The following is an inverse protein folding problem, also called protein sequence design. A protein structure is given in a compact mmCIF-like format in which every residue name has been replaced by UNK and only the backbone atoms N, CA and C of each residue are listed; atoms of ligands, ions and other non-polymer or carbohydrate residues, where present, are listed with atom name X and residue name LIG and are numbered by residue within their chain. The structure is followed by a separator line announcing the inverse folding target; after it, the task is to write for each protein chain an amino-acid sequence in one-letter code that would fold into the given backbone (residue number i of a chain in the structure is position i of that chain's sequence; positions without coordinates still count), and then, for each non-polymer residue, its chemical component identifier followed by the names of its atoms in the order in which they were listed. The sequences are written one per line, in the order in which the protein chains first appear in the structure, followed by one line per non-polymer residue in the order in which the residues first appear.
data_IF_305632570863
#
_entry.id   IF_305632570863
#
_cell.length_a   1.000
_cell.length_b   1.000
_cell.length_c   1.000
_cell.angle_alpha   90.00
_cell.angle_beta   90.00
_cell.angle_gamma   90.00
#
_symmetry.space_group_name_H-M   'P 1'
#
loop_
_entity.id
_entity.type
_entity.pdbx_description
1 polymer ?
#
# COMPACT_ATOMS: atom_id res chain seq x y z
N UNK A 1 20.07 9.12 10.41
CA UNK A 1 18.17 7.97 10.79
C UNK A 1 18.27 7.80 9.48
N UNK A 2 17.66 6.57 8.32
CA UNK A 2 17.62 6.06 7.72
C UNK A 2 16.81 7.00 6.54
N UNK A 3 16.06 7.33 6.80
CA UNK A 3 14.73 8.94 6.00
C UNK A 3 15.66 10.06 5.30
N UNK A 4 16.71 10.53 6.69
CA UNK A 4 17.32 11.48 6.10
C UNK A 4 18.50 11.41 5.29
N UNK A 5 18.60 9.70 4.72
CA UNK A 5 19.83 9.83 3.43
C UNK A 5 19.06 9.84 2.19
N UNK A 6 17.80 9.95 2.19
CA UNK A 6 17.16 10.74 0.89
C UNK A 6 15.93 12.03 0.81
N UNK A 7 16.44 13.04 2.03
CA UNK A 7 15.65 14.52 2.21
C UNK A 7 14.46 14.02 2.62
N UNK A 8 13.97 13.03 3.16
CA UNK A 8 12.97 12.75 4.17
C UNK A 8 12.49 13.12 5.46
N UNK A 9 11.50 13.79 5.36
CA UNK A 9 11.26 13.78 6.99
C UNK A 9 9.99 13.78 6.89
N UNK A 10 10.18 12.07 8.22
CA UNK A 10 8.66 11.45 8.92
C UNK A 10 7.93 12.40 9.66
N UNK A 11 6.43 12.95 9.67
CA UNK A 11 6.13 13.69 10.35
C UNK A 11 4.94 12.79 11.27
N UNK A 12 4.36 11.85 10.38
CA UNK A 12 3.48 10.94 11.62
C UNK A 12 3.49 10.25 10.65
N UNK A 13 3.06 8.74 11.48
CA UNK A 13 3.06 7.21 10.83
C UNK A 13 1.79 6.50 11.47
N UNK A 14 1.14 5.46 10.69
CA UNK A 14 0.08 4.46 11.48
C UNK A 14 0.71 3.18 10.88
N UNK A 15 0.81 2.50 11.42
CA UNK A 15 0.77 0.63 11.10
C UNK A 15 -0.47 0.56 11.47
N UNK A 16 -1.18 -0.21 10.67
CA UNK A 16 -2.39 -1.40 10.55
C UNK A 16 -2.20 -2.38 10.41
N UNK A 17 -3.12 -3.67 10.37
CA UNK A 17 -2.59 -4.57 10.24
C UNK A 17 -2.29 -5.32 8.53
N UNK A 18 -3.16 -4.23 7.77
CA UNK A 18 -2.86 -4.90 6.54
C UNK A 18 -2.07 -3.84 5.62
N UNK A 19 -2.33 -2.13 5.96
CA UNK A 19 -1.55 -1.37 4.88
C UNK A 19 -0.43 -0.40 6.34
N UNK A 20 0.19 1.09 5.27
CA UNK A 20 0.82 1.79 6.17
C UNK A 20 0.38 2.96 5.96
N UNK A 21 0.57 3.90 6.89
CA UNK A 21 0.13 5.28 6.67
C UNK A 21 1.54 6.40 6.89
N UNK A 22 1.95 6.88 6.01
CA UNK A 22 3.03 8.00 6.38
C UNK A 22 3.04 9.19 5.67
N UNK A 23 2.64 10.52 6.55
CA UNK A 23 2.73 11.89 6.39
C UNK A 23 4.42 12.16 6.10
N UNK A 24 4.54 13.01 5.11
CA UNK A 24 6.20 12.77 4.69
C UNK A 24 6.24 14.28 4.58
N UNK A 25 7.27 14.64 4.81
CA UNK A 25 8.25 15.85 3.68
C UNK A 25 9.08 15.61 2.98
N UNK A 26 9.00 15.42 2.08
CA UNK A 26 9.89 15.40 0.62
C UNK A 26 10.76 16.57 0.15
N UNK A 27 12.04 16.51 0.17
CA UNK A 27 12.67 17.68 -0.81
C UNK A 27 12.59 17.34 -2.36
N UNK A 28 12.61 16.18 -2.96
CA UNK A 28 13.01 15.73 -4.26
C UNK A 28 12.24 14.19 -4.75
N UNK A 29 11.17 14.71 -5.50
CA UNK A 29 10.63 13.51 -6.51
C UNK A 29 11.61 11.90 -6.62
N UNK A 30 12.60 12.65 -6.80
CA UNK A 30 13.95 11.06 -7.24
C UNK A 30 13.89 10.13 -6.23
N UNK A 31 14.70 11.32 -4.90
CA UNK A 31 14.50 10.44 -3.91
C UNK A 31 14.06 9.98 -2.99
N UNK A 32 12.32 10.69 -3.19
CA UNK A 32 11.60 10.17 -2.57
C UNK A 32 11.22 8.81 -3.18
N UNK A 33 10.93 8.40 -4.66
CA UNK A 33 11.05 7.19 -5.29
C UNK A 33 11.94 6.43 -4.97
N UNK A 34 13.32 6.65 -4.55
CA UNK A 34 14.18 6.10 -4.22
C UNK A 34 13.72 5.51 -2.56
N UNK A 35 13.71 6.19 -1.70
CA UNK A 35 13.61 6.66 -0.33
C UNK A 35 12.29 5.17 -0.07
N UNK A 36 11.26 5.45 -0.91
CA UNK A 36 9.64 4.31 -0.94
C UNK A 36 10.36 2.59 -1.12
N UNK A 37 10.71 2.72 -2.30
CA UNK A 37 12.01 1.52 -3.34
C UNK A 37 12.59 0.83 -1.57
N UNK A 38 13.29 1.30 -0.95
CA UNK A 38 14.15 0.80 -0.06
C UNK A 38 13.46 0.21 1.27
N UNK A 39 12.61 1.45 1.73
CA UNK A 39 12.03 1.09 2.94
C UNK A 39 10.69 -0.12 2.59
N UNK A 40 10.08 -0.36 1.51
CA UNK A 40 9.17 -1.17 0.99
C UNK A 40 9.82 -2.19 1.08
N UNK A 41 11.05 -3.12 0.54
CA UNK A 41 12.01 -3.88 0.04
C UNK A 41 12.68 -4.29 1.55
N UNK A 42 12.75 -3.73 2.61
CA UNK A 42 13.38 -3.52 4.24
C UNK A 42 12.53 -4.19 5.12
N UNK A 43 11.52 -3.76 4.47
CA UNK A 43 10.41 -4.12 5.71
C UNK A 43 9.80 -5.64 4.94
N UNK A 44 9.23 -5.82 3.92
CA UNK A 44 9.61 -6.66 3.31
C UNK A 44 10.35 -8.18 3.22
N UNK A 45 11.63 -7.44 2.90
CA UNK A 45 13.19 -8.67 3.61
C UNK A 45 13.14 -8.63 4.82
N UNK A 46 12.71 -8.14 5.55
CA UNK A 46 12.80 -7.86 7.26
C UNK A 46 11.68 -8.81 7.72
N UNK A 47 10.19 -8.98 7.42
CA UNK A 47 9.36 -9.86 7.79
C UNK A 47 9.44 -10.71 6.77
N UNK A 48 10.24 -11.06 6.44
CA UNK A 48 10.19 -12.28 5.28
C UNK A 48 11.62 -13.22 5.58
N UNK A 49 12.05 -12.46 6.91
CA UNK A 49 13.02 -13.85 7.41
C UNK A 49 14.61 -13.36 6.72
N UNK A 50 14.78 -11.93 6.24
CA UNK A 50 16.30 -12.03 5.68
C UNK A 50 16.23 -12.99 4.49
N UNK A 51 15.51 -13.70 3.83
CA UNK A 51 15.63 -14.83 3.13
C UNK A 51 16.10 -14.06 2.02
N UNK A 52 17.44 -14.13 1.61
CA UNK A 52 18.45 -14.07 0.39
C UNK A 52 17.66 -13.50 -0.80
N UNK A 53 17.81 -12.24 -1.42
CA UNK A 53 17.17 -12.20 -2.29
C UNK A 53 18.07 -13.00 -3.32
N UNK A 54 18.68 -14.07 -3.07
CA UNK A 54 19.03 -14.88 -4.30
C UNK A 54 17.97 -15.91 -4.08
N UNK A 55 17.34 -16.76 -3.09
CA UNK A 55 16.13 -17.47 -2.98
C UNK A 55 14.82 -16.77 -3.92
N UNK A 56 14.64 -15.41 -3.47
CA UNK A 56 13.52 -14.72 -4.14
C UNK A 56 13.99 -14.68 -5.17
N UNK A 57 14.80 -14.35 -5.92
CA UNK A 57 15.27 -14.49 -7.44
C UNK A 57 14.98 -15.80 -8.13
N UNK A 58 15.69 -16.81 -7.59
CA UNK A 58 15.67 -18.38 -8.02
C UNK A 58 14.07 -18.99 -7.98
N UNK A 59 13.49 -18.44 -6.86
CA UNK A 59 11.86 -18.55 -6.93
C UNK A 59 11.52 -17.94 -8.39
N UNK A 60 11.49 -17.08 -8.43
CA UNK A 60 10.79 -15.90 -9.84
C UNK A 60 11.30 -17.09 -10.86
N UNK A 61 12.35 -16.91 -10.99
CA UNK A 61 13.26 -17.35 -11.92
C UNK A 61 12.50 -19.20 -12.24
N UNK A 62 12.16 -19.99 -11.17
CA UNK A 62 11.75 -21.58 -11.11
C UNK A 62 10.18 -21.29 -11.97
N UNK A 63 9.61 -19.98 -11.00
CA UNK A 63 8.23 -19.86 -11.60
C UNK A 63 8.60 -19.91 -13.17
N UNK A 64 9.03 -18.77 -13.60
CA UNK A 64 9.32 -18.43 -15.15
C UNK A 64 9.70 -19.59 -15.66
N UNK A 65 10.49 -20.37 -15.27
CA UNK A 65 10.48 -21.24 -15.98
C UNK A 65 9.46 -22.97 -16.29
N UNK A 66 8.37 -23.10 -15.19
CA UNK A 66 7.42 -23.59 -15.37
C UNK A 66 6.27 -22.73 -16.21
N UNK A 67 6.08 -21.58 -16.04
CA UNK A 67 5.05 -20.98 -17.09
C UNK A 67 5.56 -21.01 -18.08
N UNK A 68 6.81 -21.24 -18.78
CA UNK A 68 6.89 -21.56 -20.23
C UNK A 68 6.95 -22.45 -20.64
N UNK A 69 6.78 -23.82 -19.79
CA UNK A 69 6.62 -25.12 -19.57
C UNK A 69 5.19 -25.82 -20.23
N UNK A 70 4.78 -25.19 -19.13
CA UNK A 70 3.03 -25.54 -19.15
C UNK A 70 2.31 -24.89 -19.44
N UNK A 71 2.47 -23.92 -20.74
CA UNK A 71 1.20 -22.60 -21.44
C UNK A 71 0.68 -21.93 -20.59
N UNK A 72 0.87 -20.66 -21.04
CA UNK A 72 0.34 -19.64 -20.57
C UNK A 72 -1.12 -19.29 -20.61
N UNK A 73 -2.01 -19.88 -19.49
CA UNK A 73 -2.94 -19.95 -18.65
C UNK A 73 -3.11 -18.39 -18.63
N UNK A 74 -4.30 -17.29 -18.85
CA UNK A 74 -4.46 -15.94 -18.66
C UNK A 74 -3.63 -14.94 -17.66
N UNK A 75 -2.47 -14.30 -17.66
CA UNK A 75 -1.53 -14.23 -17.24
C UNK A 75 -2.00 -13.11 -15.24
N UNK A 76 -2.91 -13.15 -15.32
CA UNK A 76 -3.82 -12.71 -13.97
C UNK A 76 -3.81 -13.30 -13.41
N UNK A 77 -3.64 -15.33 -12.71
CA UNK A 77 -3.67 -15.44 -11.49
C UNK A 77 -2.43 -15.81 -10.95
N UNK A 78 -0.97 -15.82 -11.79
CA UNK A 78 0.15 -15.94 -11.61
C UNK A 78 0.49 -15.24 -10.83
N UNK A 79 0.45 -13.67 -11.21
CA UNK A 79 1.01 -12.36 -10.45
C UNK A 79 0.61 -12.37 -9.05
N UNK A 80 -0.21 -12.85 -8.26
CA UNK A 80 -0.50 -12.61 -7.16
C UNK A 80 -0.16 -13.65 -6.21
N UNK A 81 0.66 -14.51 -6.12
CA UNK A 81 0.86 -15.81 -5.42
C UNK A 81 2.59 -15.52 -4.66
N UNK A 82 3.09 -13.93 -4.82
CA UNK A 82 4.51 -14.33 -3.84
C UNK A 82 4.98 -13.05 -3.87
N UNK A 83 4.09 -11.84 -3.81
CA UNK A 83 4.50 -10.89 -3.55
C UNK A 83 4.08 -9.98 -1.92
N UNK A 84 5.39 -9.67 -1.23
CA UNK A 84 4.87 -8.83 0.22
C UNK A 84 3.86 -8.15 -0.10
N UNK A 85 4.24 -6.98 -0.95
CA UNK A 85 3.20 -5.89 -1.21
C UNK A 85 2.34 -5.93 -2.29
N UNK A 86 0.95 -6.09 -2.30
CA UNK A 86 -0.01 -6.37 -3.18
C UNK A 86 -0.21 -5.79 -4.13
N UNK A 87 -0.22 -4.53 -3.75
CA UNK A 87 -0.24 -2.50 -4.46
C UNK A 87 0.55 -1.54 -4.24
N UNK A 88 0.63 -0.84 -5.40
CA UNK A 88 1.57 0.18 -5.26
C UNK A 88 0.80 1.12 -4.01
N UNK A 89 2.01 2.20 -3.69
CA UNK A 89 1.60 3.11 -2.70
C UNK A 89 0.55 3.92 -3.26
N UNK A 90 0.04 4.14 -2.84
CA UNK A 90 -1.14 5.46 -3.14
C UNK A 90 -0.31 6.74 -1.87
N UNK A 91 -0.10 7.88 -2.99
CA UNK A 91 0.27 9.18 -2.64
C UNK A 91 -0.48 10.21 -3.09
N UNK A 92 -0.37 11.05 -2.23
CA UNK A 92 -1.56 12.57 -2.14
C UNK A 92 -0.63 13.61 -2.32
N UNK A 93 -0.58 14.66 -2.71
CA UNK A 93 -0.14 15.76 -1.89
C UNK A 93 -0.55 16.38 -1.11
N UNK A 94 -0.13 17.04 0.34
CA UNK A 94 -0.78 17.46 1.54
C UNK A 94 -0.63 19.13 1.38
N UNK A 95 -1.79 19.77 1.14
CA UNK A 95 -1.43 21.60 1.32
C UNK A 95 -1.45 21.49 3.12
N UNK A 96 -0.64 22.55 3.63
CA UNK A 96 -0.71 23.28 4.68
C UNK A 96 -2.17 23.43 5.40
N UNK A 97 -2.09 23.97 6.22
CA UNK A 97 -3.61 24.06 6.96
C UNK A 97 -4.21 23.07 7.11
N UNK A 98 -5.54 22.92 6.70
CA UNK A 98 -6.78 22.42 6.88
C UNK A 98 -6.35 20.97 6.98
N UNK A 99 -5.50 20.91 5.17
CA UNK A 99 -5.33 19.78 4.44
C UNK A 99 -4.67 18.52 5.52
N UNK A 100 -3.39 19.45 5.96
CA UNK A 100 -2.55 18.70 6.90
C UNK A 100 -3.07 18.41 8.04
N UNK A 101 -3.89 18.95 8.66
CA UNK A 101 -4.74 18.66 9.85
C UNK A 101 -5.55 17.72 10.06
N UNK A 102 -6.37 17.70 8.86
CA UNK A 102 -7.11 16.57 9.02
C UNK A 102 -6.76 15.01 8.32
N UNK A 103 -5.44 15.22 7.35
CA UNK A 103 -4.54 14.16 7.00
C UNK A 103 -4.16 13.77 8.74
N UNK A 104 -3.36 14.73 9.45
CA UNK A 104 -2.99 14.55 10.87
C UNK A 104 -4.36 13.06 11.68
N UNK A 105 -5.49 14.38 11.46
CA UNK A 105 -6.10 13.53 12.68
C UNK A 105 -6.94 11.84 12.42
N UNK A 106 -6.34 12.09 11.43
CA UNK A 106 -7.16 10.68 10.21
C UNK A 106 -6.53 9.77 10.90
N UNK A 107 -4.79 9.60 10.41
CA UNK A 107 -3.93 9.22 10.96
C UNK A 107 -3.93 8.79 12.62
N UNK A 108 -3.94 9.50 13.35
CA UNK A 108 -4.10 9.07 14.65
C UNK A 108 -5.44 8.33 14.64
N UNK A 109 -6.25 8.94 14.17
CA UNK A 109 -7.56 7.63 14.09
C UNK A 109 -7.45 6.00 13.60
N UNK A 110 -6.53 6.26 12.19
CA UNK A 110 -6.27 4.81 12.23
C UNK A 110 -5.42 4.19 13.42
N UNK A 111 -4.30 4.71 13.98
CA UNK A 111 -3.33 4.26 15.04
C UNK A 111 -4.54 3.68 16.20
N UNK A 112 -5.11 4.45 16.86
CA UNK A 112 -6.72 4.53 18.01
C UNK A 112 -7.10 2.99 17.16
N UNK A 113 -7.58 2.84 16.10
CA UNK A 113 -8.45 1.57 15.66
C UNK A 113 -7.76 0.52 15.68
N UNK A 114 -6.13 0.45 15.60
CA UNK A 114 -5.70 -0.33 15.01
C UNK A 114 -5.33 -1.07 16.19
N UNK A 115 -4.59 0.14 17.20
CA UNK A 115 -4.73 -0.40 19.03
C UNK A 115 -5.98 -0.90 19.69
N UNK A 116 -7.11 -0.95 19.02
CA UNK A 116 -8.09 -1.36 19.35
C UNK A 116 -9.01 -0.50 20.45
N UNK A 117 -8.44 1.03 20.48
CA UNK A 117 -8.75 1.60 21.81
C UNK A 117 -10.01 2.68 20.85
N UNK A 118 -10.57 2.26 20.01
CA UNK A 118 -11.24 2.94 18.99
C UNK A 118 -12.10 1.68 18.21
N UNK A 119 -13.23 1.39 18.02
CA UNK A 119 -14.45 0.78 17.15
C UNK A 119 -14.21 1.17 15.84
N UNK A 120 -13.92 0.46 14.72
CA UNK A 120 -14.16 0.94 13.62
C UNK A 120 -15.19 1.19 13.49
N UNK A 121 -15.55 3.00 12.63
CA UNK A 121 -16.77 3.23 12.29
C UNK A 121 -16.18 3.56 10.69
N UNK A 122 -17.39 2.84 9.89
CA UNK A 122 -18.06 2.99 8.76
C UNK A 122 -17.62 3.95 7.90
N UNK A 123 -16.75 4.43 7.40
CA UNK A 123 -16.68 5.97 6.68
C UNK A 123 -17.73 5.47 5.41
N UNK A 124 -18.26 7.17 5.06
CA UNK A 124 -19.02 7.93 3.93
C UNK A 124 -18.40 7.38 2.69
N UNK A 125 -19.25 6.14 1.99
CA UNK A 125 -18.43 6.16 0.25
C UNK A 125 -19.12 7.39 -0.45
N UNK A 126 -18.53 8.31 -0.48
CA UNK A 126 -19.54 9.32 -1.74
C UNK A 126 -19.65 9.20 -2.67
N UNK A 127 -18.25 8.16 -3.43
CA UNK A 127 -18.23 7.53 -4.85
C UNK A 127 -19.52 6.78 -4.82
N UNK A 128 -19.92 5.64 -4.12
CA UNK A 128 -21.11 5.10 -4.07
C UNK A 128 -22.47 5.96 -4.08
N UNK A 129 -22.61 6.54 -3.32
CA UNK A 129 -23.80 7.44 -3.05
C UNK A 129 -23.97 7.92 -4.26
N UNK A 130 -23.03 8.81 -4.83
CA UNK A 130 -23.13 9.97 -5.50
C UNK A 130 -23.07 8.49 -7.63
N UNK A 131 -22.88 7.05 -7.50
CA UNK A 131 -22.67 6.47 -8.28
C UNK A 131 -24.18 5.91 -8.32
N UNK A 132 -25.21 5.59 -7.03
CA UNK A 132 -26.13 5.69 -6.89
C UNK A 132 -27.20 6.30 -7.81
N UNK A 133 -26.88 7.90 -7.29
CA UNK A 133 -27.49 8.55 -7.57
C UNK A 133 -27.29 8.86 -9.11
N UNK A 134 -26.64 8.92 -9.50
CA UNK A 134 -25.88 9.21 -11.33
C UNK A 134 -26.85 8.34 -12.18
N UNK A 135 -26.32 6.69 -11.40
CA UNK A 135 -26.96 5.77 -12.13
C UNK A 135 -28.01 4.92 -12.05
N UNK A 136 -28.80 5.43 -10.69
CA UNK A 136 -29.41 4.66 -9.85
C UNK A 136 -29.00 3.07 -9.52
N UNK A 137 -30.21 2.57 -8.74
CA UNK A 137 -29.70 1.21 -8.24
C UNK A 137 -29.10 0.18 -9.17
N UNK A 138 -28.10 0.36 -9.75
CA UNK A 138 -27.25 -0.87 -10.39
C UNK A 138 -26.86 -1.39 -9.44
N UNK A 139 -27.05 -2.65 -9.03
CA UNK A 139 -26.07 -3.85 -8.19
C UNK A 139 -25.03 -3.91 -9.01
N UNK A 140 -23.88 -3.44 -8.46
CA UNK A 140 -22.62 -4.07 -9.11
C UNK A 140 -22.01 -4.84 -8.65
N UNK A 141 -22.97 -5.62 -7.62
CA UNK A 141 -21.82 -6.55 -6.46
C UNK A 141 -22.31 -7.77 -7.01
N UNK A 142 -22.77 -7.86 -8.04
CA UNK A 142 -23.06 -9.53 -8.45
C UNK A 142 -22.24 -9.80 -9.53
N UNK A 143 -20.59 -9.37 -10.06
CA UNK A 143 -19.59 -10.03 -11.04
C UNK A 143 -18.43 -9.93 -10.23
N UNK A 144 -18.54 -10.40 -8.78
CA UNK A 144 -17.28 -11.04 -9.19
C UNK A 144 -17.20 -12.15 -7.81
N UNK A 145 -17.42 -13.41 -8.56
CA UNK A 145 -17.49 -14.90 -8.53
C UNK A 145 -16.07 -15.32 -8.47
#
# INVERSE_FOLDING_TARGET
SFALKFGVRIYRQAINSNHIHLLLKITNRVLYRAFIKAVSGKIASHVMGEQSFKLFSQARQGLKALNKEYGAGDGSAERLSSSFWQFRPFSRLVNWGMDFKTCAKYLRQNVLEALGFAAYKPRKNNYQIWLRDAYGQVDLLKQTK
#
